data_IF_908263272163
#
_entry.id   IF_908263272163
#
_cell.length_a   1.000
_cell.length_b   1.000
_cell.length_c   1.000
_cell.angle_alpha   90.00
_cell.angle_beta   90.00
_cell.angle_gamma   90.00
#
_symmetry.space_group_name_H-M   'P 1'
#
loop_
_entity.id
_entity.type
_entity.pdbx_description
1 polymer ?
#
# COMPACT_ATOMS: atom_id res chain seq x y z
N UNK A 1 27.16 1.51 -77.66
CA UNK A 1 27.15 0.83 -76.41
C UNK A 1 26.08 2.12 -75.70
N UNK A 2 25.35 2.24 -74.52
CA UNK A 2 24.71 3.05 -73.14
C UNK A 2 23.46 3.43 -73.33
N UNK A 3 22.50 2.63 -73.34
CA UNK A 3 21.34 3.57 -73.15
C UNK A 3 20.47 1.99 -71.89
N UNK A 4 20.63 1.85 -70.77
CA UNK A 4 20.41 0.57 -69.93
C UNK A 4 20.47 0.80 -68.52
N UNK A 5 20.74 2.09 -68.24
CA UNK A 5 20.91 2.47 -66.89
C UNK A 5 20.02 2.91 -66.21
N UNK A 6 18.99 3.91 -66.61
CA UNK A 6 18.43 4.87 -66.40
C UNK A 6 17.31 4.07 -65.36
N UNK A 7 16.54 2.86 -66.20
CA UNK A 7 15.25 1.83 -65.79
C UNK A 7 15.94 1.01 -64.89
N UNK A 8 17.38 0.44 -64.32
CA UNK A 8 17.44 -0.43 -63.60
C UNK A 8 17.80 -0.04 -62.30
N UNK A 9 17.69 1.30 -62.18
CA UNK A 9 18.09 2.46 -60.85
C UNK A 9 17.13 2.44 -60.54
N UNK A 10 15.56 2.86 -61.13
CA UNK A 10 14.51 3.17 -60.47
C UNK A 10 13.56 2.07 -60.11
N UNK A 11 13.66 0.64 -60.92
CA UNK A 11 13.44 -0.69 -60.55
C UNK A 11 14.17 -0.93 -59.13
N UNK A 12 15.33 -0.32 -59.11
CA UNK A 12 15.88 -0.72 -57.64
C UNK A 12 15.41 0.13 -56.75
N UNK A 13 15.25 1.55 -56.86
CA UNK A 13 14.51 1.95 -56.18
C UNK A 13 13.14 2.04 -55.10
N UNK A 14 12.56 1.25 -56.49
CA UNK A 14 11.11 0.58 -56.38
C UNK A 14 11.05 -0.92 -55.27
N UNK A 15 12.10 -1.90 -55.62
CA UNK A 15 12.25 -2.54 -55.01
C UNK A 15 12.69 -2.81 -53.27
N UNK A 16 13.70 -1.63 -52.93
CA UNK A 16 13.91 -0.60 -52.03
C UNK A 16 12.54 -0.72 -51.15
N UNK A 17 11.91 0.28 -51.73
CA UNK A 17 10.39 0.98 -50.75
C UNK A 17 9.66 -0.59 -50.87
N UNK A 18 9.59 -1.40 -51.71
CA UNK A 18 8.25 -2.55 -51.38
C UNK A 18 9.09 -3.24 -50.34
N UNK A 19 10.73 -3.53 -50.12
CA UNK A 19 11.09 -3.88 -49.26
C UNK A 19 10.59 -3.31 -47.83
N UNK A 20 11.12 -2.23 -47.70
CA UNK A 20 11.08 -1.42 -46.34
C UNK A 20 9.53 -1.48 -46.15
N UNK A 21 8.53 -1.48 -46.99
CA UNK A 21 7.12 -1.30 -46.65
C UNK A 21 6.74 -2.63 -45.75
N UNK A 22 7.61 -3.86 -46.63
CA UNK A 22 7.49 -5.17 -46.11
C UNK A 22 7.87 -5.44 -44.33
N UNK A 23 8.85 -4.49 -43.94
CA UNK A 23 9.70 -4.81 -43.27
C UNK A 23 9.07 -3.82 -41.58
N UNK A 24 8.43 -2.87 -42.47
CA UNK A 24 7.51 -2.13 -41.41
C UNK A 24 6.27 -2.15 -41.32
N UNK A 25 5.51 -3.05 -41.82
CA UNK A 25 4.53 -4.22 -42.00
C UNK A 25 4.53 -5.06 -40.96
N UNK A 26 5.88 -5.19 -41.30
CA UNK A 26 5.76 -7.09 -40.25
C UNK A 26 6.83 -6.65 -38.56
N UNK A 27 7.16 -5.22 -38.74
CA UNK A 27 7.82 -4.61 -37.69
C UNK A 27 6.29 -4.36 -36.94
N UNK A 28 5.84 -3.62 -37.23
CA UNK A 28 4.33 -3.26 -36.66
C UNK A 28 3.32 -4.32 -36.09
N UNK A 29 3.23 -5.13 -36.80
CA UNK A 29 2.65 -6.39 -36.45
C UNK A 29 3.54 -7.05 -35.41
N UNK A 30 4.88 -7.49 -35.49
CA UNK A 30 5.14 -7.84 -34.51
C UNK A 30 5.49 -7.07 -32.96
N UNK A 31 5.44 -5.63 -33.17
CA UNK A 31 5.30 -5.00 -32.00
C UNK A 31 3.78 -4.84 -30.99
N UNK A 32 2.18 -5.00 -32.30
CA UNK A 32 1.36 -5.16 -31.89
C UNK A 32 1.14 -6.53 -31.19
N UNK A 33 1.65 -7.42 -31.64
CA UNK A 33 1.60 -8.71 -31.09
C UNK A 33 2.14 -9.03 -29.52
N UNK A 34 3.40 -8.26 -29.39
CA UNK A 34 4.05 -7.97 -28.26
C UNK A 34 2.97 -7.14 -27.35
N UNK A 35 2.48 -6.44 -27.59
CA UNK A 35 2.15 -5.06 -27.42
C UNK A 35 0.17 -6.11 -26.50
N UNK A 36 -0.52 -6.91 -27.43
CA UNK A 36 -1.20 -8.37 -27.37
C UNK A 36 -1.05 -8.88 -26.46
N UNK A 37 -0.22 -9.87 -26.23
CA UNK A 37 0.37 -10.92 -25.29
C UNK A 37 0.56 -10.09 -24.04
N UNK A 38 0.98 -8.91 -23.93
CA UNK A 38 1.57 -8.15 -22.45
C UNK A 38 0.02 -8.01 -21.64
N UNK A 39 -0.84 -7.44 -22.34
CA UNK A 39 -2.35 -6.96 -22.35
C UNK A 39 -2.79 -8.37 -21.91
N UNK A 40 -2.51 -9.21 -22.34
CA UNK A 40 -3.47 -10.77 -22.12
C UNK A 40 -3.04 -11.36 -21.50
N UNK A 41 -1.22 -11.28 -20.94
CA UNK A 41 -0.89 -12.11 -19.58
C UNK A 41 -0.91 -11.27 -18.44
N UNK A 42 -1.13 -9.80 -18.43
CA UNK A 42 -1.92 -8.93 -17.31
C UNK A 42 -3.40 -9.00 -17.14
N UNK A 43 -3.96 -8.83 -17.58
CA UNK A 43 -5.65 -9.38 -17.85
C UNK A 43 -5.66 -11.21 -16.97
N UNK A 44 -4.61 -12.25 -17.33
CA UNK A 44 -4.81 -13.19 -16.95
C UNK A 44 -4.50 -13.12 -15.34
N UNK A 45 -3.51 -12.23 -15.10
CA UNK A 45 -2.31 -12.34 -13.41
C UNK A 45 -3.81 -11.44 -12.92
N UNK A 46 -4.09 -10.45 -13.08
CA UNK A 46 -5.09 -9.58 -12.12
C UNK A 46 -6.63 -10.24 -12.62
N UNK A 47 -6.77 -11.36 -12.90
CA UNK A 47 -7.95 -12.33 -12.99
C UNK A 47 -7.67 -13.08 -12.12
N UNK A 48 -6.97 -13.74 -12.17
CA UNK A 48 -5.74 -14.53 -10.65
C UNK A 48 -6.23 -13.84 -9.79
N UNK A 49 -5.57 -12.91 -9.57
CA UNK A 49 -5.30 -12.15 -8.51
C UNK A 49 -6.45 -11.90 -7.45
N UNK A 50 -7.21 -10.88 -8.46
CA UNK A 50 -9.06 -10.72 -8.04
C UNK A 50 -9.88 -11.32 -7.31
N UNK A 51 -9.60 -12.62 -8.11
CA UNK A 51 -10.54 -13.89 -7.57
C UNK A 51 -9.83 -14.39 -6.27
N UNK A 52 -8.50 -14.35 -5.75
CA UNK A 52 -7.95 -14.66 -4.75
C UNK A 52 -8.78 -13.49 -3.63
N UNK A 53 -8.72 -12.41 -4.19
CA UNK A 53 -9.00 -11.09 -3.30
C UNK A 53 -9.88 -10.99 -2.82
N UNK A 54 -11.22 -11.17 -4.00
CA UNK A 54 -12.92 -11.29 -3.61
C UNK A 54 -12.62 -12.49 -2.61
N UNK A 55 -11.98 -13.68 -2.80
CA UNK A 55 -12.89 -14.45 -2.01
C UNK A 55 -12.49 -14.35 -0.19
N UNK A 56 -11.37 -13.45 0.15
CA UNK A 56 -11.15 -13.19 1.66
C UNK A 56 -12.34 -11.66 1.65
N UNK A 57 -12.17 -11.02 0.71
CA UNK A 57 -13.26 -9.87 1.66
C UNK A 57 -14.36 -10.77 1.68
N UNK A 58 -15.28 -11.54 0.84
CA UNK A 58 -16.67 -12.04 1.02
C UNK A 58 -16.40 -12.80 2.20
N UNK A 59 -15.03 -13.95 2.09
CA UNK A 59 -15.09 -14.36 3.90
C UNK A 59 -15.01 -13.08 4.90
N UNK A 60 -14.25 -12.45 5.25
CA UNK A 60 -14.32 -11.54 5.73
C UNK A 60 -15.22 -10.66 6.36
N UNK A 61 -16.62 -10.77 5.00
CA UNK A 61 -17.64 -10.25 5.12
C UNK A 61 -18.77 -10.94 6.04
N UNK A 62 -18.64 -12.86 5.42
CA UNK A 62 -19.03 -13.08 6.17
C UNK A 62 -18.93 -13.51 7.29
N UNK A 63 -17.74 -13.59 7.99
CA UNK A 63 -17.84 -14.01 9.52
C UNK A 63 -17.85 -12.63 10.28
N UNK A 64 -17.89 -11.07 9.95
CA UNK A 64 -18.04 -9.94 10.69
C UNK A 64 -19.83 -10.24 10.55
N UNK A 65 -20.06 -10.50 9.58
CA UNK A 65 -22.28 -11.11 9.46
C UNK A 65 -22.23 -12.00 10.22
N UNK A 66 -21.45 -12.93 10.69
CA UNK A 66 -21.63 -14.48 11.91
C UNK A 66 -21.33 -13.42 13.07
N UNK A 67 -20.24 -13.14 13.08
CA UNK A 67 -20.27 -12.32 14.96
C UNK A 67 -21.38 -11.50 15.14
N UNK A 68 -21.66 -10.41 14.03
CA UNK A 68 -22.75 -9.65 14.41
C UNK A 68 -24.28 -10.48 14.82
N UNK A 69 -24.62 -11.04 13.96
CA UNK A 69 -25.40 -11.96 14.11
C UNK A 69 -25.41 -13.47 15.25
N UNK A 70 -24.43 -14.04 15.58
CA UNK A 70 -24.30 -14.64 16.41
C UNK A 70 -24.02 -14.26 18.24
N UNK A 71 -23.15 -12.65 18.11
CA UNK A 71 -22.68 -12.63 19.35
C UNK A 71 -23.99 -11.80 20.42
N UNK A 72 -25.74 -11.76 19.33
CA UNK A 72 -26.70 -11.71 19.41
C UNK A 72 -27.03 -12.82 20.92
N UNK A 73 -26.22 -14.11 21.16
CA UNK A 73 -26.96 -15.11 22.25
C UNK A 73 -26.06 -15.46 22.99
N UNK A 74 -24.75 -14.80 23.10
CA UNK A 74 -23.87 -14.85 23.68
C UNK A 74 -23.27 -13.43 24.67
N UNK A 75 -23.87 -12.58 24.78
CA UNK A 75 -23.58 -11.03 25.23
C UNK A 75 -22.35 -11.11 26.45
N UNK A 76 -21.50 -12.16 26.95
CA UNK A 76 -21.04 -12.50 28.20
C UNK A 76 -19.80 -13.16 28.69
N UNK A 77 -19.43 -13.76 27.20
CA UNK A 77 -17.56 -14.26 27.35
C UNK A 77 -16.27 -13.48 26.21
N UNK A 78 -16.66 -12.75 25.28
CA UNK A 78 -15.67 -12.01 24.66
C UNK A 78 -15.17 -10.76 24.83
N UNK A 79 -15.35 -10.25 26.26
CA UNK A 79 -14.49 -9.23 26.32
C UNK A 79 -12.94 -9.55 27.39
N UNK A 80 -12.30 -10.68 26.46
CA UNK A 80 -10.96 -11.23 26.88
C UNK A 80 -10.03 -10.97 25.75
N UNK A 81 -9.96 -9.85 24.78
CA UNK A 81 -8.97 -9.46 24.56
C UNK A 81 -8.36 -8.27 23.86
N UNK A 82 -9.09 -7.38 24.16
CA UNK A 82 -8.48 -5.58 23.75
C UNK A 82 -8.55 -4.83 25.39
N UNK A 83 -7.10 -5.33 25.88
CA UNK A 83 -6.54 -4.35 26.97
C UNK A 83 -5.47 -3.59 25.90
N UNK A 84 -5.55 -2.68 25.60
CA UNK A 84 -4.83 -1.70 25.02
C UNK A 84 -4.45 -0.98 26.34
N UNK A 85 -3.27 -1.37 26.77
CA UNK A 85 -2.25 0.03 27.41
C UNK A 85 -1.59 1.03 26.97
N UNK A 86 -1.93 2.42 26.13
CA UNK A 86 -1.32 3.23 25.60
C UNK A 86 -1.73 4.11 26.24
N UNK A 87 -0.29 4.67 27.12
CA UNK A 87 -0.15 6.18 27.34
C UNK A 87 1.20 6.64 27.79
N UNK A 88 2.53 5.21 28.43
CA UNK A 88 3.27 5.57 28.54
C UNK A 88 4.76 4.21 27.67
N UNK A 89 4.22 3.49 26.93
CA UNK A 89 4.27 2.13 26.57
C UNK A 89 5.51 2.29 25.32
N UNK A 90 5.94 3.29 24.66
CA UNK A 90 6.58 3.20 23.34
C UNK A 90 8.27 3.16 23.56
N UNK A 91 8.51 3.53 24.58
CA UNK A 91 10.37 3.28 25.09
C UNK A 91 10.17 1.84 26.02
N UNK A 92 9.47 0.96 26.21
CA UNK A 92 9.23 -0.64 26.91
C UNK A 92 9.60 -1.40 25.77
N UNK A 93 9.20 -0.97 24.33
CA UNK A 93 8.62 -2.47 23.46
C UNK A 93 9.87 -2.34 22.79
N UNK A 94 11.38 -1.36 22.52
CA UNK A 94 12.02 -1.55 22.10
C UNK A 94 13.22 -2.46 22.80
N UNK A 95 13.03 -2.28 24.46
CA UNK A 95 13.96 -3.11 24.96
C UNK A 95 13.65 -4.71 25.11
N UNK A 96 11.96 -5.03 25.42
CA UNK A 96 11.48 -6.15 25.38
C UNK A 96 12.16 -6.95 24.07
N UNK A 97 11.89 -6.17 22.88
CA UNK A 97 12.15 -7.46 21.56
C UNK A 97 13.44 -7.32 20.64
N UNK A 98 14.01 -6.16 20.61
CA UNK A 98 15.52 -5.79 20.01
C UNK A 98 16.38 -6.58 21.28
N UNK A 99 17.13 -5.33 22.35
CA UNK A 99 17.89 -5.25 23.27
C UNK A 99 18.32 -6.62 24.01
N UNK A 100 17.06 -8.00 23.95
CA UNK A 100 17.46 -9.17 24.16
C UNK A 100 17.82 -10.64 23.09
N UNK A 101 18.29 -9.91 21.41
CA UNK A 101 18.73 -10.82 20.96
C UNK A 101 19.76 -10.37 20.60
N UNK A 102 20.62 -11.42 21.05
CA UNK A 102 22.60 -11.29 20.93
C UNK A 102 22.76 -11.52 18.90
N UNK A 103 23.47 -10.90 18.85
CA UNK A 103 23.68 -11.26 17.10
C UNK A 103 25.44 -12.04 17.54
N UNK A 104 25.04 -13.28 17.03
CA UNK A 104 26.45 -14.21 17.18
C UNK A 104 27.45 -13.62 16.49
N UNK A 105 28.86 -13.91 17.25
CA UNK A 105 29.80 -13.84 15.82
C UNK A 105 30.13 -14.56 14.58
N UNK A 106 29.24 -15.50 14.59
CA UNK A 106 29.43 -16.08 13.17
C UNK A 106 28.57 -15.51 12.52
N UNK A 107 27.80 -14.47 12.99
CA UNK A 107 26.90 -13.83 11.73
C UNK A 107 28.28 -12.80 10.94
N UNK A 108 27.83 -13.52 9.66
CA UNK A 108 28.95 -12.91 8.56
C UNK A 108 28.09 -11.66 7.61
N UNK A 109 26.61 -11.52 7.85
CA UNK A 109 25.81 -10.82 6.83
C UNK A 109 26.11 -9.49 7.44
N UNK A 110 25.44 -8.10 6.90
CA UNK A 110 25.19 -6.85 7.29
C UNK A 110 25.09 -6.58 8.58
N UNK A 111 25.85 -5.25 8.83
CA UNK A 111 25.90 -5.31 10.64
C UNK A 111 25.41 -3.70 10.57
N UNK A 112 23.99 -3.08 10.76
CA UNK A 112 23.78 -1.57 10.89
C UNK A 112 24.35 -1.01 12.04
N UNK A 113 24.45 0.15 11.58
CA UNK A 113 24.43 1.14 13.02
C UNK A 113 23.91 2.33 12.85
N UNK A 114 23.34 2.88 13.63
CA UNK A 114 22.41 3.78 13.38
C UNK A 114 23.51 5.38 14.04
N UNK A 115 23.10 6.39 13.59
CA UNK A 115 22.36 6.95 12.29
C UNK A 115 22.81 5.97 10.91
N UNK A 116 21.78 5.94 10.42
CA UNK A 116 22.13 5.15 9.06
C UNK A 116 23.17 6.04 7.84
N UNK A 117 23.17 5.66 6.84
CA UNK A 117 24.14 6.22 5.44
C UNK A 117 23.79 5.50 4.42
N UNK A 118 23.90 6.31 3.10
CA UNK A 118 23.92 5.70 1.72
C UNK A 118 24.40 4.22 1.59
N UNK A 119 26.06 4.30 2.25
CA UNK A 119 26.81 2.95 2.41
C UNK A 119 26.06 1.94 2.89
N UNK A 120 24.72 1.95 3.83
CA UNK A 120 24.11 0.77 4.52
C UNK A 120 23.28 0.52 3.39
N UNK A 121 22.78 1.12 2.18
CA UNK A 121 21.53 0.71 1.07
C UNK A 121 22.57 -0.08 0.26
N UNK A 122 23.96 0.01 -0.11
CA UNK A 122 24.77 -0.49 -0.71
C UNK A 122 25.29 -1.99 -0.19
N UNK A 123 25.32 -2.02 1.20
CA UNK A 123 25.45 -2.92 1.68
C UNK A 123 24.23 -3.72 2.15
N UNK A 124 23.00 -3.48 2.24
CA UNK A 124 22.34 -4.36 1.59
C UNK A 124 21.56 -4.84 0.55
N UNK A 125 21.85 -4.18 -0.55
CA UNK A 125 21.74 -4.65 -2.08
C UNK A 125 22.92 -5.18 -2.42
N UNK A 126 24.07 -5.50 -1.79
CA UNK A 126 25.09 -6.64 -2.21
C UNK A 126 24.58 -7.64 -1.32
N UNK A 127 24.58 -7.27 -0.09
CA UNK A 127 23.88 -9.09 0.81
C UNK A 127 23.03 -9.75 0.25
N UNK A 128 21.55 -9.30 -0.16
CA UNK A 128 20.51 -9.44 -0.43
C UNK A 128 20.63 -9.99 -2.42
N UNK A 129 21.24 -9.47 -3.12
CA UNK A 129 22.03 -10.20 -4.14
C UNK A 129 22.42 -11.40 -3.91
N UNK A 130 23.36 -11.41 -3.01
CA UNK A 130 23.64 -12.85 -2.40
C UNK A 130 23.15 -13.72 -1.97
N UNK A 131 21.89 -13.48 -1.55
CA UNK A 131 20.74 -13.99 -1.23
C UNK A 131 21.37 -13.87 0.72
N UNK A 132 21.63 -13.43 1.17
CA UNK A 132 22.27 -13.24 2.25
C UNK A 132 20.77 -12.98 2.93
N UNK A 133 20.55 -13.31 4.30
CA UNK A 133 19.33 -13.07 5.67
C UNK A 133 20.10 -12.09 6.75
N UNK A 134 19.01 -11.11 6.66
CA UNK A 134 19.97 -9.86 7.51
C UNK A 134 19.22 -10.34 8.76
N UNK A 135 20.23 -10.29 10.16
CA UNK A 135 20.07 -10.79 11.36
C UNK A 135 18.64 -10.03 11.80
N UNK A 136 17.77 -10.83 12.59
CA UNK A 136 16.41 -10.38 13.29
C UNK A 136 16.62 -9.25 13.96
N UNK A 137 17.81 -9.08 15.09
CA UNK A 137 18.34 -7.99 15.33
C UNK A 137 18.33 -6.43 14.64
N UNK A 138 18.60 -6.34 13.16
CA UNK A 138 18.79 -5.41 12.83
C UNK A 138 17.91 -5.26 11.97
N UNK A 139 16.74 -6.36 11.68
CA UNK A 139 15.41 -5.73 11.02
C UNK A 139 14.10 -5.53 12.12
N UNK A 140 14.38 -5.46 12.70
CA UNK A 140 14.00 -5.16 14.19
C UNK A 140 14.14 -3.63 14.29
N UNK A 141 15.39 -2.98 14.45
CA UNK A 141 15.84 -1.89 15.34
C UNK A 141 15.35 -1.10 13.33
N UNK A 142 15.51 -1.63 12.16
CA UNK A 142 14.81 -0.80 11.03
C UNK A 142 13.59 -0.35 11.30
N UNK A 143 12.61 -1.54 11.34
CA UNK A 143 11.24 -1.34 11.92
C UNK A 143 11.01 -0.86 12.58
N UNK A 144 11.59 -0.33 14.07
CA UNK A 144 11.34 0.64 15.03
C UNK A 144 10.98 1.95 14.58
N UNK A 145 13.13 1.71 13.76
CA UNK A 145 12.88 3.51 14.07
C UNK A 145 12.55 4.08 12.75
N UNK A 146 11.97 3.00 11.56
CA UNK A 146 10.66 3.65 10.65
C UNK A 146 9.07 3.79 11.42
N UNK A 147 8.85 3.09 11.91
CA UNK A 147 8.29 3.41 12.84
C UNK A 147 7.67 4.77 13.25
N UNK A 148 8.93 5.34 13.82
CA UNK A 148 8.53 6.09 14.82
C UNK A 148 8.76 6.95 14.09
N UNK A 149 9.25 7.52 12.88
CA UNK A 149 9.44 8.58 11.89
C UNK A 149 8.16 8.81 11.25
N UNK A 150 7.45 7.32 10.78
CA UNK A 150 6.46 7.09 10.22
C UNK A 150 5.18 7.99 10.77
N UNK A 151 5.03 7.82 12.59
CA UNK A 151 4.41 8.62 13.29
C UNK A 151 4.33 9.56 13.22
N UNK A 152 5.32 10.49 12.50
CA UNK A 152 5.62 12.09 12.58
C UNK A 152 4.59 12.87 11.37
N UNK A 153 4.45 11.43 10.29
CA UNK A 153 4.27 11.60 9.22
C UNK A 153 2.75 11.95 8.86
N UNK A 154 2.28 13.10 7.93
CA UNK A 154 0.61 13.43 7.46
C UNK A 154 0.50 12.17 7.32
N UNK A 155 -1.04 12.05 6.47
CA UNK A 155 -1.72 10.85 5.91
C UNK A 155 -1.14 10.85 4.30
N UNK A 156 -1.27 12.50 3.77
CA UNK A 156 -0.60 12.77 2.70
C UNK A 156 0.88 13.42 2.64
N UNK A 157 1.65 12.68 2.18
CA UNK A 157 3.23 13.23 1.58
C UNK A 157 3.03 14.40 0.57
N UNK A 158 3.47 15.30 0.66
CA UNK A 158 3.73 16.49 0.10
C UNK A 158 4.75 16.48 -0.31
N UNK A 159 4.94 16.89 -1.84
CA UNK A 159 6.85 16.34 -2.69
C UNK A 159 6.69 17.56 -3.72
N UNK A 160 7.59 18.34 -4.20
CA UNK A 160 7.87 19.32 -4.86
C UNK A 160 8.81 18.94 -6.22
N UNK A 161 8.56 18.87 -7.17
CA UNK A 161 9.51 18.52 -8.23
C UNK A 161 10.64 19.75 -8.50
N UNK A 162 10.45 21.01 -8.00
CA UNK A 162 11.40 22.17 -8.91
C UNK A 162 12.81 22.15 -8.25
N UNK A 163 12.99 21.11 -6.60
CA UNK A 163 14.44 21.01 -6.50
C UNK A 163 15.35 19.66 -7.48
N UNK A 164 14.96 19.19 -7.83
CA UNK A 164 14.65 17.40 -8.33
C UNK A 164 15.08 17.09 -9.66
N UNK A 165 13.86 18.08 -10.45
CA UNK A 165 13.72 18.26 -11.92
C UNK A 165 12.87 17.16 -12.66
N UNK A 166 13.05 15.89 -11.21
CA UNK A 166 12.49 14.47 -12.01
C UNK A 166 12.05 14.04 -10.72
N UNK A 167 10.92 13.21 -10.77
CA UNK A 167 10.28 12.17 -9.55
C UNK A 167 10.00 11.04 -10.43
N UNK A 168 10.28 9.98 -9.06
CA UNK A 168 10.38 8.30 -10.02
C UNK A 168 9.17 7.64 -9.17
N UNK A 169 7.79 7.97 -9.48
CA UNK A 169 6.53 6.89 -8.76
C UNK A 169 6.91 5.04 -9.39
N UNK A 170 6.92 4.57 -8.37
CA UNK A 170 6.90 3.11 -8.32
C UNK A 170 5.79 2.54 -7.96
N UNK A 171 5.15 1.45 -8.70
CA UNK A 171 3.97 0.82 -8.05
C UNK A 171 4.61 -0.61 -7.32
N UNK A 172 3.67 -1.74 -7.75
CA UNK A 172 3.46 -3.13 -6.60
C UNK A 172 4.96 -3.55 -6.92
N UNK A 173 5.73 -3.91 -6.11
CA UNK A 173 7.05 -5.03 -6.28
C UNK A 173 6.99 -6.69 -5.51
N UNK A 174 5.75 -6.96 -5.22
CA UNK A 174 5.27 -7.82 -4.46
C UNK A 174 6.70 -8.98 -4.16
N UNK A 175 7.48 -8.46 -3.65
CA UNK A 175 8.32 -9.45 -3.41
C UNK A 175 9.25 -9.75 -4.44
N UNK A 176 9.57 -9.20 -5.68
CA UNK A 176 9.76 -9.31 -6.69
C UNK A 176 11.52 -8.58 -6.54
N UNK A 177 12.30 -8.76 -6.19
CA UNK A 177 13.30 -7.79 -5.43
C UNK A 177 14.44 -7.91 -6.89
N UNK A 178 14.66 -8.61 -7.68
CA UNK A 178 14.78 -8.63 -9.33
C UNK A 178 14.86 -7.19 -9.86
N UNK A 179 13.34 -6.96 -9.81
CA UNK A 179 12.34 -5.98 -10.54
C UNK A 179 12.99 -4.38 -9.64
N UNK A 180 13.37 -4.43 -8.17
CA UNK A 180 13.63 -3.28 -7.75
C UNK A 180 15.16 -3.24 -7.94
N UNK A 181 15.91 -4.38 -7.98
CA UNK A 181 17.05 -4.15 -8.22
C UNK A 181 17.46 -3.42 -9.96
N UNK A 182 16.56 -3.85 -10.89
CA UNK A 182 16.46 -3.38 -12.12
C UNK A 182 16.13 -1.74 -12.19
N UNK A 183 14.90 -1.08 -11.34
CA UNK A 183 14.50 -0.17 -11.07
C UNK A 183 15.57 0.91 -10.67
N UNK A 184 16.60 0.45 -10.12
CA UNK A 184 17.56 1.52 -9.29
C UNK A 184 18.90 1.11 -9.98
N UNK A 185 19.19 0.12 -10.80
CA UNK A 185 20.06 0.05 -12.33
C UNK A 185 19.77 1.16 -13.20
N UNK A 186 18.89 1.16 -13.74
CA UNK A 186 18.25 2.15 -14.62
C UNK A 186 17.79 3.65 -14.33
N UNK A 187 17.24 4.14 -13.21
CA UNK A 187 17.20 5.10 -12.14
C UNK A 187 17.93 6.02 -11.34
N UNK A 188 18.95 5.32 -11.13
CA UNK A 188 19.99 5.31 -9.92
C UNK A 188 19.71 4.94 -8.47
N UNK A 189 20.36 5.09 -7.72
CA UNK A 189 19.72 5.29 -6.45
C UNK A 189 19.22 6.65 -5.34
N UNK A 190 17.98 6.67 -4.94
CA UNK A 190 17.48 7.25 -4.08
C UNK A 190 18.49 8.11 -3.40
N UNK A 191 18.28 9.62 -3.88
CA UNK A 191 19.21 10.77 -3.20
C UNK A 191 18.50 11.91 -3.26
N UNK A 192 18.66 13.04 -2.78
CA UNK A 192 18.49 14.59 -2.83
C UNK A 192 17.85 14.78 -3.85
N UNK A 193 18.67 14.09 -5.39
CA UNK A 193 18.66 15.06 -6.63
C UNK A 193 17.77 13.51 -7.44
N UNK A 194 17.16 12.82 -7.00
CA UNK A 194 16.83 11.47 -7.57
C UNK A 194 15.93 10.73 -6.60
N UNK A 195 14.61 11.76 -6.11
CA UNK A 195 13.21 11.12 -5.66
C UNK A 195 12.87 9.99 -6.17
N UNK A 196 12.26 9.12 -4.75
CA UNK A 196 11.33 8.51 -5.45
C UNK A 196 9.61 8.30 -4.44
N UNK A 197 8.67 7.54 -4.78
CA UNK A 197 7.79 7.14 -4.23
C UNK A 197 7.45 6.19 -4.69
N UNK A 198 7.38 5.23 -3.57
CA UNK A 198 6.88 3.79 -3.93
C UNK A 198 5.47 3.83 -3.26
N UNK A 199 4.24 3.30 -4.29
CA UNK A 199 2.89 3.14 -4.33
C UNK A 199 2.34 2.21 -3.90
N UNK A 200 2.73 1.57 -2.77
CA UNK A 200 2.05 0.23 -1.79
C UNK A 200 2.33 -1.06 -2.50
N UNK A 201 2.08 -2.09 -1.69
CA UNK A 201 2.42 -3.49 -2.66
C UNK A 201 3.29 -3.88 -2.77
N UNK A 202 4.46 -3.40 -1.52
CA UNK A 202 5.99 -3.85 -1.51
C UNK A 202 5.86 -5.46 -1.05
N UNK A 203 5.61 -6.01 -0.03
CA UNK A 203 5.41 -7.80 0.35
C UNK A 203 4.45 -8.24 -0.63
N UNK A 204 4.46 -9.61 0.19
CA UNK A 204 3.35 -10.66 -0.69
C UNK A 204 3.43 -11.09 -1.70
N UNK A 205 3.43 -12.68 -2.21
CA UNK A 205 3.28 -13.31 -3.60
C UNK A 205 4.41 -13.75 -4.31
N UNK A 206 5.63 -12.81 -4.03
CA UNK A 206 7.03 -13.10 -4.33
C UNK A 206 7.77 -13.57 -2.82
N UNK A 207 8.74 -14.08 -3.29
CA UNK A 207 9.79 -14.50 -2.39
C UNK A 207 10.90 -13.72 -1.31
N UNK A 208 11.01 -12.39 -1.81
CA UNK A 208 11.80 -11.66 -1.09
C UNK A 208 11.37 -10.51 -0.53
N UNK A 209 10.03 -10.65 -0.19
CA UNK A 209 9.54 -9.05 0.56
C UNK A 209 9.99 -8.76 1.58
N UNK A 210 10.78 -9.21 2.56
CA UNK A 210 11.16 -8.61 3.59
C UNK A 210 12.46 -8.15 3.16
N UNK A 211 13.19 -8.58 2.28
CA UNK A 211 14.83 -7.77 2.16
C UNK A 211 14.08 -6.40 0.77
N UNK A 212 12.97 -6.62 0.35
CA UNK A 212 12.26 -5.10 -0.19
C UNK A 212 11.82 -4.48 1.09
N UNK A 213 11.32 -4.93 1.82
CA UNK A 213 10.56 -3.17 2.74
C UNK A 213 11.99 -2.93 3.41
N UNK A 214 13.08 -3.53 4.11
CA UNK A 214 14.57 -3.90 4.46
C UNK A 214 15.19 -2.59 3.60
N UNK A 215 15.22 -3.07 2.22
CA UNK A 215 16.33 -1.88 1.69
C UNK A 215 15.21 -0.19 1.58
N UNK A 216 13.75 -0.38 1.28
CA UNK A 216 12.80 0.03 1.62
C UNK A 216 12.84 1.08 2.46
N UNK A 217 12.94 0.85 3.86
CA UNK A 217 12.64 1.26 4.98
C UNK A 217 14.32 2.24 5.66
N UNK A 218 15.70 1.47 5.21
CA UNK A 218 16.85 2.26 5.51
C UNK A 218 16.93 3.25 4.12
N UNK A 219 16.39 3.03 2.71
CA UNK A 219 16.55 3.97 2.36
C UNK A 219 15.80 5.38 2.57
N UNK A 220 14.00 5.21 2.90
CA UNK A 220 13.57 6.09 3.79
C UNK A 220 14.20 6.94 4.81
N UNK A 221 14.75 5.86 5.74
CA UNK A 221 15.55 6.64 6.83
C UNK A 221 17.12 7.19 6.39
N UNK A 222 17.29 7.16 5.67
CA UNK A 222 18.69 7.56 5.10
C UNK A 222 18.23 8.99 3.93
N UNK A 223 17.21 9.16 3.42
CA UNK A 223 16.05 10.25 2.88
C UNK A 223 14.91 10.46 3.25
N UNK A 224 14.73 11.18 4.14
CA UNK A 224 12.98 10.97 4.58
C UNK A 224 12.23 12.22 3.69
N UNK A 225 13.26 12.78 3.32
CA UNK A 225 12.58 14.17 2.28
C UNK A 225 12.38 13.50 1.09
N UNK A 226 13.27 12.23 0.20
CA UNK A 226 13.35 12.36 -1.13
C UNK A 226 12.60 10.68 -1.45
N UNK A 227 12.85 10.17 -0.03
CA UNK A 227 12.34 8.90 -0.62
C UNK A 227 10.73 9.21 0.47
N UNK A 228 9.63 8.20 -0.16
CA UNK A 228 8.42 8.33 0.15
C UNK A 228 7.71 7.05 -0.48
N UNK A 229 6.60 6.60 1.09
CA UNK A 229 6.49 5.15 1.05
C UNK A 229 4.93 5.58 1.30
N UNK A 230 3.76 5.12 0.42
CA UNK A 230 2.43 4.77 0.93
C UNK A 230 1.93 3.74 1.14
N UNK A 231 1.15 3.52 1.68
CA UNK A 231 0.59 2.14 1.78
C UNK A 231 -0.37 1.67 1.05
N UNK A 232 0.18 0.07 0.53
CA UNK A 232 -0.96 -0.54 -0.48
C UNK A 232 -2.16 -1.29 0.82
N UNK A 233 -2.82 -1.91 -0.45
CA UNK A 233 -3.77 -3.28 0.85
C UNK A 233 -2.67 -3.91 0.81
N UNK A 234 -1.67 -4.29 0.39
CA UNK A 234 -0.96 -5.56 1.01
C UNK A 234 -0.43 -5.20 2.23
N UNK A 235 -0.21 -4.29 2.59
CA UNK A 235 0.38 -3.21 3.85
C UNK A 235 -0.20 -3.52 4.77
N UNK A 236 -0.54 -5.01 5.04
CA UNK A 236 -2.24 -5.54 6.32
C UNK A 236 -1.84 -7.15 6.43
N UNK A 237 -1.88 -7.04 7.83
CA UNK A 237 -1.60 -8.19 8.32
C UNK A 237 -2.40 -9.70 8.14
N UNK A 238 -3.83 -9.39 7.53
CA UNK A 238 -4.87 -10.65 7.01
C UNK A 238 -4.26 -10.88 5.61
N UNK A 239 -3.96 -9.79 4.97
CA UNK A 239 -3.23 -9.93 3.50
C UNK A 239 -2.12 -11.13 3.72
N UNK A 240 -0.80 -10.48 4.44
CA UNK A 240 0.03 -11.08 4.34
C UNK A 240 -0.30 -12.74 5.07
N UNK A 241 -1.08 -12.95 5.90
CA UNK A 241 -1.48 -14.02 6.04
C UNK A 241 -1.33 -15.08 5.41
N UNK A 242 -2.37 -14.79 4.33
CA UNK A 242 -2.88 -15.09 2.77
C UNK A 242 -1.68 -15.43 1.96
N UNK A 243 -1.19 -14.61 1.75
CA UNK A 243 -0.63 -14.37 0.33
C UNK A 243 1.15 -14.26 0.59
N UNK A 244 1.15 -14.63 1.94
CA UNK A 244 2.94 -15.54 1.87
C UNK A 244 4.04 -14.65 2.67
N UNK A 245 3.87 -13.62 2.88
CA UNK A 245 4.50 -12.67 3.71
C UNK A 245 4.82 -13.31 5.24
N UNK A 246 3.73 -13.55 5.35
CA UNK A 246 3.62 -14.34 7.09
C UNK A 246 4.75 -15.43 6.98
N UNK A 247 4.26 -16.52 5.87
CA UNK A 247 4.80 -17.73 5.91
C UNK A 247 6.55 -16.94 5.95
N UNK A 248 6.90 -15.99 4.95
CA UNK A 248 8.42 -15.56 4.66
C UNK A 248 8.82 -15.38 5.80
N UNK A 249 8.35 -14.46 6.26
CA UNK A 249 8.84 -14.13 7.87
C UNK A 249 8.74 -14.80 8.92
N UNK A 250 8.31 -15.98 9.32
CA UNK A 250 8.64 -16.81 10.16
C UNK A 250 9.24 -18.05 9.47
N UNK A 251 9.56 -18.20 8.22
CA UNK A 251 10.52 -19.08 7.91
C UNK A 251 11.73 -18.48 8.40
N UNK A 252 12.34 -17.59 7.42
CA UNK A 252 13.55 -16.95 7.94
C UNK A 252 13.74 -16.67 9.24
N UNK A 253 13.01 -16.28 9.92
CA UNK A 253 13.53 -15.74 11.36
C UNK A 253 13.37 -16.45 12.22
N UNK A 254 12.30 -17.54 12.38
CA UNK A 254 12.31 -18.33 12.96
C UNK A 254 11.59 -18.15 14.47
N UNK A 255 12.35 -17.89 15.15
CA UNK A 255 12.34 -17.69 17.09
C UNK A 255 12.03 -16.42 17.08
N UNK A 256 12.27 -15.13 16.15
CA UNK A 256 11.89 -13.90 15.88
C UNK A 256 10.99 -13.48 15.01
N UNK A 257 10.59 -14.52 14.78
CA UNK A 257 9.42 -14.33 13.40
C UNK A 257 8.05 -13.42 13.60
N UNK A 258 7.64 -13.95 14.77
CA UNK A 258 6.35 -13.39 15.55
C UNK A 258 6.45 -12.07 15.99
N UNK A 259 8.07 -12.01 16.57
CA UNK A 259 8.21 -9.86 17.24
C UNK A 259 7.77 -9.56 15.77
N UNK A 260 8.77 -9.33 14.57
CA UNK A 260 8.71 -9.26 13.77
C UNK A 260 7.41 -8.50 12.79
N UNK A 261 6.70 -10.03 12.63
CA UNK A 261 5.36 -9.50 12.63
C UNK A 261 4.18 -8.77 13.59
N UNK A 262 4.48 -9.00 14.31
CA UNK A 262 4.00 -7.64 15.14
C UNK A 262 4.17 -6.10 15.27
N UNK A 263 5.46 -6.07 14.82
CA UNK A 263 6.21 -4.75 14.51
C UNK A 263 5.73 -4.10 13.06
N UNK A 264 5.28 -5.33 12.12
CA UNK A 264 5.00 -4.85 11.25
C UNK A 264 3.62 -4.32 11.20
N UNK A 265 2.42 -5.12 11.65
CA UNK A 265 1.04 -4.54 11.70
C UNK A 265 1.36 -2.94 12.44
N UNK A 266 2.23 -2.74 13.22
CA UNK A 266 2.27 -1.36 13.69
C UNK A 266 2.77 -0.62 12.92
N UNK A 267 3.72 -0.29 12.36
CA UNK A 267 4.47 -0.07 11.11
C UNK A 267 3.24 0.34 10.14
N UNK A 268 2.60 -0.63 9.39
CA UNK A 268 1.65 -0.32 8.32
C UNK A 268 0.51 0.31 8.67
N UNK A 269 -0.22 0.49 10.07
CA UNK A 269 -0.36 1.82 10.58
C UNK A 269 -0.51 2.92 10.41
N UNK A 270 0.97 2.99 10.25
CA UNK A 270 1.40 4.41 9.87
C UNK A 270 2.12 4.71 8.82
N UNK A 271 1.53 3.95 7.84
CA UNK A 271 2.79 4.60 6.57
C UNK A 271 1.45 5.43 5.87
N UNK A 272 2.41 6.62 5.36
CA UNK A 272 0.75 7.55 4.81
C UNK A 272 0.48 6.64 3.69
N UNK A 273 -1.27 7.24 2.93
CA UNK A 273 -2.32 6.72 2.41
C UNK A 273 -2.10 7.26 0.95
N UNK A 274 -1.24 8.12 0.84
CA UNK A 274 -0.95 9.15 -0.63
C UNK A 274 0.04 9.63 -0.51
N UNK A 275 0.37 10.29 -1.64
CA UNK A 275 0.98 11.36 -1.93
C UNK A 275 1.18 12.51 -2.75
N UNK A 276 0.68 13.73 -2.53
CA UNK A 276 0.61 14.94 -3.49
C UNK A 276 2.01 15.67 -3.88
N UNK A 277 2.06 15.81 -5.55
CA UNK A 277 2.88 16.23 -6.04
C UNK A 277 2.91 17.37 -6.57
N UNK A 278 3.35 18.10 -6.48
CA UNK A 278 3.29 19.58 -6.78
C UNK A 278 2.18 20.40 -6.81
N UNK A 279 1.46 19.67 -5.62
CA UNK A 279 -0.46 20.10 -5.37
C UNK A 279 -1.11 19.72 -6.63
N UNK A 280 -0.88 19.12 -7.70
CA UNK A 280 -1.66 18.91 -8.50
C UNK A 280 -1.94 17.22 -9.20
N UNK A 281 -0.87 16.47 -8.84
CA UNK A 281 -1.25 15.37 -9.26
C UNK A 281 -1.04 14.13 -7.53
N UNK A 282 -1.96 13.55 -7.59
CA UNK A 282 -2.75 12.66 -6.69
C UNK A 282 -2.56 11.64 -7.29
N UNK A 283 -1.16 10.55 -6.04
CA UNK A 283 -0.55 9.57 -6.12
C UNK A 283 -1.04 8.58 -4.89
N UNK A 284 -2.01 7.84 -5.02
CA UNK A 284 -2.65 6.52 -4.13
C UNK A 284 -2.60 4.97 -5.27
N UNK A 285 -2.89 4.12 -4.27
CA UNK A 285 -2.46 2.77 -4.70
C UNK A 285 -3.41 1.93 -5.17
N UNK A 286 -4.58 2.26 -4.61
CA UNK A 286 -5.96 1.58 -5.47
C UNK A 286 -6.55 3.07 -6.11
N UNK A 287 -7.42 3.67 -5.44
CA UNK A 287 -8.04 4.19 -6.35
C UNK A 287 -9.17 5.56 -5.52
N UNK A 288 -10.09 5.97 -6.54
CA UNK A 288 -11.06 6.88 -5.68
C UNK A 288 -12.68 6.08 -6.31
N UNK A 289 -13.38 7.16 -5.26
CA UNK A 289 -15.30 6.47 -5.33
C UNK A 289 -15.80 7.90 -5.74
N UNK A 290 -16.87 7.75 -6.11
CA UNK A 290 -18.01 9.11 -5.93
C UNK A 290 -18.11 10.36 -4.74
N UNK A 291 -17.73 9.46 -3.69
CA UNK A 291 -17.63 9.91 -2.11
C UNK A 291 -16.33 10.34 -1.82
N UNK A 292 -15.45 10.40 -2.64
CA UNK A 292 -13.94 10.78 -2.31
C UNK A 292 -13.73 12.23 -1.62
N UNK A 293 -13.39 12.29 -0.49
CA UNK A 293 -13.14 13.15 0.58
C UNK A 293 -11.48 13.24 1.25
N UNK A 294 -10.72 13.82 0.16
CA UNK A 294 -9.90 14.09 0.55
C UNK A 294 -9.71 14.91 1.90
N UNK A 295 -10.14 15.81 1.90
CA UNK A 295 -10.25 16.78 3.29
C UNK A 295 -10.59 15.96 4.37
N UNK A 296 -11.68 15.06 4.42
CA UNK A 296 -12.04 13.71 5.22
C UNK A 296 -10.43 13.14 5.85
N UNK A 297 -9.77 12.35 4.76
CA UNK A 297 -8.89 11.75 4.15
C UNK A 297 -7.43 12.73 5.38
N UNK A 298 -6.96 13.80 5.33
CA UNK A 298 -6.01 14.59 5.69
C UNK A 298 -6.43 14.61 6.97
N UNK A 299 -7.41 13.90 7.63
CA UNK A 299 -7.65 14.15 9.35
C UNK A 299 -7.77 13.00 10.22
N UNK A 300 -7.97 11.75 8.82
CA UNK A 300 -8.38 10.26 9.69
C UNK A 300 -6.92 9.69 10.28
N UNK A 301 -7.19 9.20 11.63
CA UNK A 301 -6.80 8.66 12.95
C UNK A 301 -5.86 7.68 11.97
N UNK A 302 -5.35 7.20 10.92
CA UNK A 302 -4.79 5.88 10.06
C UNK A 302 -4.24 4.71 10.89
N UNK A 303 -3.57 5.11 12.25
CA UNK A 303 -3.03 4.02 13.31
C UNK A 303 -4.74 3.27 13.68
N UNK A 304 -5.60 3.87 13.91
CA UNK A 304 -6.85 3.62 14.31
C UNK A 304 -7.49 1.94 13.39
N UNK A 305 -6.41 1.83 12.03
CA UNK A 305 -7.12 1.24 10.90
C UNK A 305 -6.07 -0.28 11.10
N UNK A 306 -6.58 -1.04 12.00
CA UNK A 306 -5.37 -2.46 11.88
C UNK A 306 -5.68 -3.36 10.75
N UNK A 307 -7.02 -3.17 10.22
CA UNK A 307 -6.71 -4.29 9.18
C UNK A 307 -8.03 -2.96 7.97
N UNK A 308 -7.36 -3.70 6.88
CA UNK A 308 -8.49 -3.36 5.50
C UNK A 308 -9.23 -4.47 5.36
N UNK A 309 -9.00 -5.57 6.19
CA UNK A 309 -10.23 -6.90 5.83
C UNK A 309 -11.47 -6.53 7.12
N UNK A 310 -11.03 -5.66 8.46
CA UNK A 310 -11.95 -6.15 9.20
C UNK A 310 -12.69 -4.64 9.66
N UNK A 311 -13.98 -4.42 8.96
CA UNK A 311 -14.90 -3.52 9.36
C UNK A 311 -15.22 -3.31 10.36
N UNK A 312 -15.11 -1.98 11.08
CA UNK A 312 -15.40 -1.53 12.00
C UNK A 312 -16.81 -1.78 12.57
N UNK A 313 -16.80 -2.55 14.25
CA UNK A 313 -18.47 -2.83 14.71
C UNK A 313 -19.16 -1.38 14.86
N UNK A 314 -20.81 -1.47 14.30
CA UNK A 314 -21.00 -0.56 14.51
C UNK A 314 -21.57 -0.40 15.70
N UNK A 315 -21.34 0.31 16.86
CA UNK A 315 -22.01 0.97 17.86
C UNK A 315 -23.24 1.08 18.17
N UNK A 316 -24.09 0.70 18.10
CA UNK A 316 -25.61 1.75 17.66
C UNK A 316 -25.55 2.54 19.13
N UNK A 317 -25.55 3.54 19.00
CA UNK A 317 -25.77 4.99 19.68
C UNK A 317 -27.19 5.33 18.63
N UNK A 318 -27.94 4.68 18.94
CA UNK A 318 -29.46 5.57 18.69
C UNK A 318 -30.80 4.22 19.02
N UNK A 319 -31.15 4.15 20.03
CA UNK A 319 -32.53 3.63 20.43
C UNK A 319 -32.62 4.06 21.58
N UNK A 320 -33.08 5.43 21.62
CA UNK A 320 -33.80 6.24 23.04
C UNK A 320 -35.25 6.89 22.63
N UNK A 321 -35.74 6.24 21.56
CA UNK A 321 -37.36 7.15 21.64
C UNK A 321 -38.14 6.10 21.89
N UNK A 322 -38.56 6.46 23.19
CA UNK A 322 -39.94 6.16 23.64
C UNK A 322 -40.56 5.15 23.75
N UNK A 323 -40.64 4.68 25.01
CA UNK A 323 -42.12 3.88 25.19
C UNK A 323 -42.15 3.81 26.76
N UNK A 324 -43.81 4.57 26.79
CA UNK A 324 -44.59 4.97 27.96
C UNK A 324 -45.13 3.87 28.14
N UNK A 325 -44.68 3.43 29.11
CA UNK A 325 -46.26 2.56 29.97
C UNK A 325 -46.18 2.63 31.61
N UNK A 326 -47.24 2.89 32.25
CA UNK A 326 -47.24 3.29 33.26
C UNK A 326 -47.01 1.98 34.70
N UNK A 327 -46.45 1.88 35.70
CA UNK A 327 -46.54 1.29 36.83
C UNK A 327 -46.39 2.39 38.07
N UNK A 328 -47.05 2.57 38.70
CA UNK A 328 -46.68 3.52 39.91
C UNK A 328 -46.14 2.49 41.01
N UNK A 329 -44.96 3.45 41.99
CA UNK A 329 -44.24 2.59 42.81
C UNK A 329 -42.84 3.46 43.49
N UNK A 330 -42.71 4.42 44.30
CA UNK A 330 -41.71 4.36 45.26
C UNK A 330 -40.62 5.40 44.98
N UNK A 331 -40.42 6.53 45.67
CA UNK A 331 -39.83 7.34 45.76
C UNK A 331 -37.95 6.83 46.18
N UNK A 332 -36.93 7.51 45.33
CA UNK A 332 -35.95 7.74 46.74
C UNK A 332 -35.61 8.49 45.43
N UNK A 333 -34.21 9.77 46.18
CA UNK A 333 -33.93 11.14 45.83
C UNK A 333 -32.47 10.64 45.84
N UNK A 334 -31.99 11.60 44.76
CA UNK A 334 -30.80 11.88 44.40
C UNK A 334 -29.56 11.19 43.87
N UNK A 335 -29.21 11.45 42.93
CA UNK A 335 -27.58 11.28 42.89
C UNK A 335 -27.60 12.28 41.57
N UNK A 336 -27.17 13.38 41.64
CA UNK A 336 -26.26 13.57 40.43
C UNK A 336 -24.91 13.38 39.73
N UNK A 337 -25.90 12.44 38.65
CA UNK A 337 -24.29 11.99 37.81
C UNK A 337 -23.67 12.56 36.81
N UNK A 338 -23.10 13.43 37.01
CA UNK A 338 -22.33 14.31 36.49
C UNK A 338 -21.69 13.73 35.00
N UNK A 339 -21.63 14.29 33.83
CA UNK A 339 -21.32 13.68 32.11
C UNK A 339 -19.92 13.22 32.44
N UNK A 340 -19.91 12.20 32.21
CA UNK A 340 -18.22 11.94 32.12
C UNK A 340 -18.08 11.61 30.40
N UNK A 341 -17.33 12.13 30.09
CA UNK A 341 -17.09 12.71 28.81
C UNK A 341 -16.46 11.27 28.46
N UNK A 342 -17.49 10.55 27.04
CA UNK A 342 -16.95 9.38 26.70
C UNK A 342 -15.27 8.93 26.20
N UNK A 343 -14.61 7.55 26.32
CA UNK A 343 -13.69 7.23 25.88
C UNK A 343 -13.57 7.30 24.44
N UNK A 344 -12.47 7.77 23.76
CA UNK A 344 -12.29 7.83 22.50
C UNK A 344 -12.40 6.08 21.85
N UNK A 345 -13.12 6.34 20.91
CA UNK A 345 -13.41 4.84 20.19
C UNK A 345 -12.00 4.47 19.95
N UNK A 346 -11.23 3.15 19.80
CA UNK A 346 -10.69 2.19 19.81
C UNK A 346 -10.22 2.08 17.97
N UNK A 347 -11.50 2.30 17.63
CA UNK A 347 -11.37 1.65 16.16
C UNK A 347 -12.04 2.90 15.56
N UNK A 348 -11.58 3.20 14.14
CA UNK A 348 -11.96 4.25 13.22
C UNK A 348 -13.85 4.32 12.93
N UNK A 349 -14.20 5.08 12.91
CA UNK A 349 -16.06 5.22 12.00
C UNK A 349 -15.95 4.49 11.10
N UNK A 350 -16.88 3.51 10.56
CA UNK A 350 -17.30 2.60 9.12
C UNK A 350 -16.94 3.73 8.16
N UNK A 351 -17.47 5.26 8.33
CA UNK A 351 -17.64 5.92 7.13
C UNK A 351 -16.03 6.10 7.06
N UNK A 352 -15.27 6.86 7.67
CA UNK A 352 -13.84 6.78 7.36
C UNK A 352 -12.65 5.92 6.70
N UNK A 353 -13.42 4.48 7.43
CA UNK A 353 -12.78 2.99 6.88
C UNK A 353 -12.93 3.04 5.68
N UNK A 354 -14.49 3.01 5.09
CA UNK A 354 -14.90 2.84 3.78
C UNK A 354 -13.92 3.91 2.65
N UNK A 355 -13.77 5.05 3.42
CA UNK A 355 -12.65 6.09 2.85
C UNK A 355 -11.49 5.46 2.46
N UNK A 356 -10.95 4.90 3.07
CA UNK A 356 -9.33 4.25 3.29
C UNK A 356 -9.35 3.29 2.20
N UNK A 357 -10.52 2.23 2.63
CA UNK A 357 -11.10 1.02 1.72
C UNK A 357 -11.23 1.61 0.09
N UNK A 358 -12.03 2.28 -0.09
CA UNK A 358 -11.82 3.05 -1.38
C UNK A 358 -10.61 3.21 -2.15
N UNK A 359 -9.03 4.14 -0.78
CA UNK A 359 -8.04 4.46 -1.68
C UNK A 359 -7.21 3.45 -2.00
N UNK A 360 -7.42 2.34 -1.45
CA UNK A 360 -6.54 1.43 -1.27
C UNK A 360 -6.92 0.14 -2.55
N UNK A 361 -8.28 -0.50 -2.70
CA UNK A 361 -8.87 -1.06 -3.25
C UNK A 361 -9.52 -0.80 -4.22
N UNK A 362 -9.90 0.26 -5.11
CA UNK A 362 -10.60 0.95 -6.13
C UNK A 362 -9.84 1.10 -7.36
N UNK A 363 -10.67 0.11 -8.49
CA UNK A 363 -10.00 0.40 -9.68
C UNK A 363 -10.95 1.02 -10.78
N UNK A 364 -10.17 1.85 -11.92
CA UNK A 364 -10.78 2.82 -12.83
C UNK A 364 -11.48 2.04 -13.84
N UNK A 365 -12.65 2.33 -14.31
CA UNK A 365 -13.32 1.90 -15.50
C UNK A 365 -13.51 2.54 -16.53
N UNK A 366 -13.03 2.21 -17.81
CA UNK A 366 -13.95 3.06 -19.14
C UNK A 366 -15.25 3.26 -19.15
N UNK A 367 -15.95 2.65 -17.87
CA UNK A 367 -17.95 3.24 -18.35
C UNK A 367 -17.94 4.31 -17.03
N UNK A 368 -18.80 5.14 -17.73
CA UNK A 368 -19.17 6.40 -16.70
C UNK A 368 -19.44 5.56 -15.11
N UNK A 369 -19.42 6.26 -14.24
CA UNK A 369 -20.64 5.91 -12.62
C UNK A 369 -19.24 5.49 -11.70
N UNK A 370 -19.88 5.17 -10.55
CA UNK A 370 -19.38 4.41 -9.75
C UNK A 370 -20.20 3.43 -8.98
N UNK A 371 -19.57 2.12 -8.77
CA UNK A 371 -20.55 0.91 -8.74
C UNK A 371 -19.52 0.20 -7.76
N UNK A 372 -20.09 -0.91 -6.61
CA UNK A 372 -19.00 -1.83 -6.01
C UNK A 372 -18.10 -2.52 -6.73
N UNK A 373 -16.67 -2.82 -6.51
CA UNK A 373 -15.96 -3.77 -6.91
C UNK A 373 -16.25 -4.89 -6.59
N UNK A 374 -17.33 -5.56 -7.45
CA UNK A 374 -17.43 -7.39 -7.20
C UNK A 374 -16.19 -7.86 -7.72
N UNK A 375 -15.06 -7.25 -8.27
CA UNK A 375 -14.26 -8.09 -8.86
C UNK A 375 -13.22 -8.54 -7.54
N UNK A 376 -12.67 -7.32 -7.09
CA UNK A 376 -12.01 -7.66 -5.45
C UNK A 376 -12.35 -7.83 -4.01
N UNK A 377 -13.65 -7.38 -4.25
CA UNK A 377 -14.71 -7.80 -2.92
C UNK A 377 -14.80 -6.41 -2.24
N UNK A 378 -13.76 -5.84 -2.28
CA UNK A 378 -13.31 -4.17 -1.73
C UNK A 378 -13.01 -2.53 -2.64
N UNK A 379 -13.61 -1.67 -2.01
CA UNK A 379 -13.76 -0.68 -2.52
C UNK A 379 -14.88 -0.61 -4.10
N UNK A 380 -14.34 0.20 -5.14
CA UNK A 380 -15.56 0.53 -6.13
C UNK A 380 -15.02 0.36 -7.48
N UNK A 381 -15.46 0.39 -8.69
CA UNK A 381 -15.08 0.46 -9.66
C UNK A 381 -16.04 1.66 -10.19
N UNK A 382 -14.57 3.02 -10.60
CA UNK A 382 -15.00 4.25 -10.86
C UNK A 382 -14.66 4.32 -12.43
N UNK A 383 -15.62 5.45 -13.06
CA UNK A 383 -15.64 6.14 -14.57
C UNK A 383 -14.55 7.38 -14.27
N UNK A 384 -14.39 7.91 -15.76
CA UNK A 384 -13.81 8.65 -16.08
C UNK A 384 -14.29 10.18 -15.58
N UNK A 385 -15.77 9.92 -15.23
CA UNK A 385 -16.83 11.18 -14.79
C UNK A 385 -16.26 11.24 -13.29
N UNK A 386 -16.09 9.89 -12.62
CA UNK A 386 -15.60 10.00 -11.42
C UNK A 386 -14.43 10.90 -11.02
N UNK A 387 -13.28 10.58 -12.03
CA UNK A 387 -12.09 10.63 -12.20
C UNK A 387 -12.50 12.92 -12.22
N UNK A 388 -13.13 12.59 -13.46
CA UNK A 388 -12.90 14.24 -13.05
C UNK A 388 -13.61 15.08 -12.70
N UNK A 389 -15.14 14.32 -11.85
CA UNK A 389 -14.98 15.00 -10.86
C UNK A 389 -14.41 15.65 -9.49
N UNK A 390 -13.97 14.11 -9.19
CA UNK A 390 -12.66 14.64 -7.67
C UNK A 390 -11.93 15.35 -8.64
N UNK A 391 -11.25 15.04 -9.57
CA UNK A 391 -9.81 16.28 -10.11
C UNK A 391 -9.91 17.92 -10.41
N UNK A 392 -11.40 17.82 -10.73
CA UNK A 392 -12.02 19.63 -10.57
C UNK A 392 -12.47 19.96 -9.28
N UNK A 393 -13.06 18.89 -8.17
CA UNK A 393 -13.02 19.29 -6.59
C UNK A 393 -11.66 19.74 -6.29
N UNK A 394 -10.88 19.52 -6.28
CA UNK A 394 -9.72 19.30 -5.50
C UNK A 394 -8.54 20.10 -6.74
N UNK A 395 -8.79 20.81 -7.56
CA UNK A 395 -8.00 21.16 -8.43
C UNK A 395 -6.58 20.77 -8.78
N UNK A 396 -6.77 19.14 -8.94
CA UNK A 396 -5.90 18.39 -9.50
C UNK A 396 -5.90 17.96 -10.72
N UNK A 397 -4.01 17.92 -11.69
CA UNK A 397 -4.21 17.85 -12.44
C UNK A 397 -4.54 16.11 -13.03
N UNK A 398 -5.42 16.31 -14.33
CA UNK A 398 -5.08 14.85 -15.47
C UNK A 398 -3.71 14.33 -16.06
N UNK A 399 -3.32 13.24 -15.86
CA UNK A 399 -2.60 12.83 -16.16
C UNK A 399 -2.10 13.28 -18.34
N UNK A 400 -1.61 13.95 -18.20
CA UNK A 400 -1.28 15.05 -19.30
C UNK A 400 -0.98 13.67 -20.49
N UNK A 401 -1.45 12.97 -21.44
CA UNK A 401 -0.80 12.57 -22.82
C UNK A 401 -0.24 13.61 -23.62
N UNK A 402 0.91 13.94 -23.31
CA UNK A 402 2.03 14.54 -23.89
C UNK A 402 1.84 14.38 -25.44
N UNK A 403 1.08 15.02 -25.70
CA UNK A 403 0.78 15.47 -27.48
C UNK A 403 2.15 15.76 -27.72
N UNK A 404 3.52 15.05 -28.00
CA UNK A 404 4.57 15.14 -28.91
C UNK A 404 3.92 15.67 -30.75
N UNK A 405 3.75 17.19 -30.08
CA UNK A 405 3.51 18.11 -31.48
C UNK A 405 5.02 18.03 -32.41
#
# INVERSE_FOLDING_TARGET
>A
MGCSSSSTKTRKSETSLKAALIIQNWYRGYKARLKARQHYALTIFQSIEYADEQGQMQLSTFFSFMFENYAHVHKGELELRNQSLESEQDLRDRHDYVDLIDVPDSYNGPRLQFPLTCTDIDLLLEAFKEQQILHAHYVLEVLFETKKVLKQMPNFTHVQTSPSKELTICGDLHGKLDDLFMIFYKNGLPSESNPYVFNGDFVDRGKNSIEILIILCVSFLVYPNDLHLNRGNHEDFMMNLRYGFTKEILHKYKLHGKRILQILEELYAWLPIGTIVDNEILVIHGGISETTDLNLLHRVERNKMKSVLIPPTETNRDNDTDSKHNKVGVTFNAHRRIKTNGSPSEHLPKHEWEQIIDILWSDPRGKNGCFPNTGRGGGCYFGPDVTSKILNKYQLMKPGVTNLG
#
